data_IF_585456985370
#
_entry.id   IF_585456985370
#
_cell.length_a   1.000
_cell.length_b   1.000
_cell.length_c   1.000
_cell.angle_alpha   90.00
_cell.angle_beta   90.00
_cell.angle_gamma   90.00
#
_symmetry.space_group_name_H-M   'P 1'
#
loop_
_entity.id
_entity.type
_entity.pdbx_description
1 polymer ?
#
# COMPACT_ATOMS: atom_id res chain seq x y z
N UNK A 1 -22.56 -6.18 12.10
CA UNK A 1 -24.22 -6.79 11.95
C UNK A 1 -24.31 -8.03 11.98
N UNK A 2 -23.37 -8.95 11.58
CA UNK A 2 -23.53 -10.30 11.84
C UNK A 2 -23.05 -11.08 13.29
N UNK A 3 -22.51 -9.99 14.00
CA UNK A 3 -21.81 -9.89 15.54
C UNK A 3 -23.34 -10.30 16.44
N UNK A 4 -24.33 -8.93 16.15
CA UNK A 4 -25.48 -8.71 16.97
C UNK A 4 -26.81 -10.13 16.29
N UNK A 5 -26.61 -10.85 15.41
CA UNK A 5 -27.53 -11.44 15.11
C UNK A 5 -27.88 -12.77 15.89
N UNK A 6 -27.17 -13.16 16.67
CA UNK A 6 -26.36 -14.54 17.33
C UNK A 6 -27.04 -14.14 19.01
N UNK A 7 -26.66 -12.53 19.31
CA UNK A 7 -27.18 -12.17 20.71
C UNK A 7 -28.47 -11.40 20.95
N UNK A 8 -29.04 -11.51 19.82
CA UNK A 8 -30.52 -11.21 20.08
C UNK A 8 -30.85 -12.33 20.54
N UNK A 9 -31.01 -13.61 19.58
CA UNK A 9 -31.27 -14.99 20.24
C UNK A 9 -31.31 -15.19 21.39
N UNK A 10 -30.72 -14.89 22.19
CA UNK A 10 -30.05 -15.20 23.58
C UNK A 10 -30.88 -13.79 24.36
N UNK A 11 -30.91 -13.02 24.74
CA UNK A 11 -31.51 -11.84 25.20
C UNK A 11 -32.85 -11.98 25.31
N UNK A 12 -33.82 -12.64 24.73
CA UNK A 12 -35.21 -12.36 24.38
C UNK A 12 -36.08 -13.85 25.49
N UNK A 13 -35.50 -14.80 25.45
CA UNK A 13 -35.43 -16.18 26.28
C UNK A 13 -35.56 -15.45 27.86
N UNK A 14 -35.10 -14.77 28.48
CA UNK A 14 -35.56 -13.66 29.96
C UNK A 14 -36.59 -13.11 29.49
N UNK A 15 -37.17 -12.38 28.04
CA UNK A 15 -38.27 -11.25 28.30
C UNK A 15 -39.87 -12.76 27.91
N UNK A 16 -39.38 -14.03 27.58
CA UNK A 16 -40.62 -14.64 27.49
C UNK A 16 -40.43 -15.45 28.79
N UNK A 17 -39.83 -15.48 30.12
CA UNK A 17 -40.18 -15.78 31.48
C UNK A 17 -40.66 -14.18 31.97
N UNK A 18 -40.36 -13.63 32.03
CA UNK A 18 -40.86 -12.58 32.88
C UNK A 18 -42.41 -12.00 32.48
N UNK A 19 -42.79 -12.16 31.17
CA UNK A 19 -44.36 -11.72 30.61
C UNK A 19 -44.97 -13.05 30.85
N UNK A 20 -45.47 -13.79 32.18
CA UNK A 20 -46.54 -14.56 32.38
C UNK A 20 -47.24 -15.75 31.19
N UNK A 21 -46.78 -16.44 30.93
CA UNK A 21 -47.47 -17.58 29.94
C UNK A 21 -48.51 -17.38 29.10
N UNK A 22 -48.60 -16.14 28.53
CA UNK A 22 -50.44 -15.75 27.64
C UNK A 22 -50.08 -15.68 26.28
N UNK A 23 -48.43 -15.55 25.66
CA UNK A 23 -48.14 -14.93 24.57
C UNK A 23 -47.51 -15.82 23.77
N UNK A 24 -47.63 -17.34 23.52
CA UNK A 24 -47.33 -18.01 22.58
C UNK A 24 -47.86 -17.52 20.99
N UNK A 25 -46.45 -17.38 20.83
CA UNK A 25 -46.28 -16.91 19.38
C UNK A 25 -46.17 -15.55 18.75
N UNK A 26 -46.36 -14.21 19.77
CA UNK A 26 -45.56 -13.01 18.98
C UNK A 26 -44.59 -12.59 19.10
N UNK A 27 -43.97 -13.62 19.92
CA UNK A 27 -42.18 -13.02 20.47
C UNK A 27 -41.87 -14.30 19.42
N UNK A 28 -42.11 -15.02 18.76
CA UNK A 28 -41.76 -15.71 17.44
C UNK A 28 -42.00 -14.99 16.05
N UNK A 29 -42.87 -14.23 16.23
CA UNK A 29 -43.57 -13.68 15.04
C UNK A 29 -42.63 -12.26 15.08
N UNK A 30 -42.06 -11.57 16.15
CA UNK A 30 -41.14 -10.24 16.14
C UNK A 30 -39.88 -11.10 15.99
N UNK A 31 -39.57 -12.02 16.27
CA UNK A 31 -38.06 -12.68 16.00
C UNK A 31 -37.98 -13.00 14.54
N UNK A 32 -38.80 -13.38 13.82
CA UNK A 32 -39.00 -13.26 12.53
C UNK A 32 -38.89 -12.27 11.42
N UNK A 33 -39.92 -11.24 12.34
CA UNK A 33 -39.70 -9.78 11.72
C UNK A 33 -38.61 -9.36 11.49
N UNK A 34 -37.86 -9.36 12.23
CA UNK A 34 -36.81 -8.45 13.26
C UNK A 34 -35.29 -9.01 12.22
N UNK A 35 -35.40 -10.62 12.19
CA UNK A 35 -34.33 -11.31 11.55
C UNK A 35 -34.54 -10.68 10.01
N UNK A 36 -35.89 -10.64 9.34
CA UNK A 36 -36.18 -10.29 8.09
C UNK A 36 -35.69 -8.84 7.90
N UNK A 37 -35.68 -8.03 9.04
CA UNK A 37 -35.26 -6.54 8.57
C UNK A 37 -33.71 -6.63 8.50
N UNK A 38 -33.13 -7.12 9.58
CA UNK A 38 -31.50 -7.33 9.37
C UNK A 38 -31.03 -8.06 8.02
N UNK A 39 -31.85 -8.94 7.72
CA UNK A 39 -31.71 -9.70 5.94
C UNK A 39 -31.43 -8.81 5.20
N UNK A 40 -32.58 -7.77 5.25
CA UNK A 40 -32.87 -6.63 4.16
C UNK A 40 -32.02 -5.50 4.32
N UNK A 41 -31.43 -5.73 5.40
CA UNK A 41 -30.30 -4.55 5.50
C UNK A 41 -28.77 -4.74 5.32
N UNK A 42 -28.33 -6.24 5.62
CA UNK A 42 -27.28 -6.78 5.04
C UNK A 42 -27.38 -7.16 3.59
N UNK A 43 -28.38 -7.27 3.13
CA UNK A 43 -28.50 -6.62 1.46
C UNK A 43 -28.49 -5.63 0.82
N UNK A 44 -29.08 -4.53 1.62
CA UNK A 44 -28.62 -3.28 1.50
C UNK A 44 -27.25 -2.80 1.44
N UNK A 45 -26.62 -3.27 2.40
CA UNK A 45 -24.82 -3.20 2.69
C UNK A 45 -24.20 -3.84 1.86
N UNK A 46 -24.65 -5.22 1.43
CA UNK A 46 -23.79 -6.07 0.40
C UNK A 46 -23.81 -5.33 -1.22
N UNK A 47 -25.20 -4.76 -1.32
CA UNK A 47 -25.02 -3.78 -3.04
C UNK A 47 -24.07 -2.79 -2.55
N UNK A 48 -24.44 -2.07 -1.53
CA UNK A 48 -23.20 -0.87 -1.45
C UNK A 48 -21.75 -1.24 -1.38
N UNK A 49 -21.59 -2.10 -0.91
CA UNK A 49 -20.20 -2.86 -1.11
C UNK A 49 -19.61 -3.02 -2.01
N UNK A 50 -21.05 -3.80 -3.27
CA UNK A 50 -20.69 -3.98 -4.28
C UNK A 50 -20.30 -2.60 -5.42
N UNK A 51 -21.08 -1.84 -4.67
CA UNK A 51 -20.69 -0.40 -5.58
C UNK A 51 -19.53 0.03 -5.10
N UNK A 52 -18.96 0.30 -4.14
CA UNK A 52 -17.65 0.68 -3.68
C UNK A 52 -16.35 -0.10 -4.07
N UNK A 53 -16.88 -1.82 -4.49
CA UNK A 53 -15.64 -2.43 -4.96
C UNK A 53 -15.34 -1.80 -6.19
N UNK A 54 -17.04 -1.71 -7.41
CA UNK A 54 -17.03 -1.05 -8.65
C UNK A 54 -16.12 0.14 -8.79
N UNK A 55 -16.76 0.60 -8.14
CA UNK A 55 -15.68 2.06 -8.03
C UNK A 55 -14.21 1.75 -7.63
N UNK A 56 -13.79 1.39 -7.28
CA UNK A 56 -12.62 0.91 -7.00
C UNK A 56 -11.73 0.07 -8.03
N UNK A 57 -12.75 -0.89 -8.26
CA UNK A 57 -12.37 -1.45 -10.09
C UNK A 57 -11.97 -0.57 -10.84
N UNK A 58 -12.82 0.63 -10.72
CA UNK A 58 -12.73 1.62 -11.93
C UNK A 58 -11.28 2.55 -11.55
N UNK A 59 -11.29 3.34 -10.87
CA UNK A 59 -9.59 3.61 -9.92
C UNK A 59 -8.55 3.24 -10.03
N UNK A 60 -8.84 1.47 -9.92
CA UNK A 60 -7.50 0.84 -9.81
C UNK A 60 -7.18 0.38 -11.88
N UNK A 61 -8.49 0.36 -12.46
CA UNK A 61 -7.89 0.61 -14.07
C UNK A 61 -7.45 1.78 -14.42
N UNK A 62 -7.84 2.90 -14.21
CA UNK A 62 -7.02 4.30 -14.48
C UNK A 62 -5.61 3.84 -13.82
N UNK A 63 -5.07 3.26 -13.00
CA UNK A 63 -4.24 3.17 -12.30
C UNK A 63 -3.35 2.12 -12.94
N UNK A 64 -3.49 1.03 -14.00
CA UNK A 64 -3.25 -0.09 -14.59
C UNK A 64 -2.25 0.92 -16.22
N UNK A 65 -3.23 2.05 -16.57
CA UNK A 65 -3.33 2.36 -17.35
C UNK A 65 -1.90 3.46 -17.36
N UNK A 66 -1.78 3.96 -16.56
CA UNK A 66 -0.57 4.58 -15.76
C UNK A 66 0.67 4.11 -15.41
N UNK A 67 1.86 3.94 -16.22
CA UNK A 67 2.65 2.77 -16.13
C UNK A 67 3.72 3.38 -14.98
N UNK A 68 3.92 4.37 -14.21
CA UNK A 68 4.42 4.63 -13.44
C UNK A 68 4.70 3.66 -12.27
N UNK A 69 5.85 2.98 -11.43
CA UNK A 69 5.79 2.29 -10.59
C UNK A 69 5.00 2.63 -9.23
N UNK A 70 4.67 1.60 -8.41
CA UNK A 70 3.80 1.92 -7.44
C UNK A 70 4.21 1.11 -6.10
N UNK A 71 4.39 2.18 -5.16
CA UNK A 71 5.26 2.15 -3.91
C UNK A 71 4.22 2.17 -2.67
N UNK A 72 3.81 1.00 -1.69
CA UNK A 72 3.26 1.32 -0.68
C UNK A 72 3.79 1.06 0.47
N UNK A 73 3.05 2.23 1.28
CA UNK A 73 3.55 1.95 2.88
C UNK A 73 2.66 1.27 3.93
N UNK A 74 3.44 0.30 3.92
CA UNK A 74 2.70 -0.98 5.27
C UNK A 74 3.43 -0.62 6.56
N UNK A 75 2.78 -1.24 7.42
CA UNK A 75 3.32 -0.97 9.32
C UNK A 75 2.25 -0.51 10.27
N UNK A 76 2.80 0.00 11.07
CA UNK A 76 1.49 -0.10 12.11
C UNK A 76 0.86 1.19 12.48
N UNK A 77 -0.43 1.16 13.41
CA UNK A 77 -0.96 2.39 13.14
C UNK A 77 -0.03 3.37 13.82
N UNK A 78 0.09 4.88 13.75
CA UNK A 78 0.74 5.68 14.36
C UNK A 78 2.52 5.52 14.39
N UNK A 79 2.73 4.40 13.09
CA UNK A 79 3.84 4.48 12.22
C UNK A 79 4.65 5.55 11.69
N UNK A 80 3.87 6.72 11.32
CA UNK A 80 4.05 7.66 11.04
C UNK A 80 3.85 7.21 9.24
N UNK A 81 2.85 6.96 8.31
CA UNK A 81 2.79 6.49 7.43
C UNK A 81 2.80 7.90 6.50
N UNK A 82 1.17 8.63 6.82
CA UNK A 82 0.68 9.75 6.56
C UNK A 82 1.38 10.38 6.72
N UNK A 83 2.09 11.01 7.00
CA UNK A 83 2.99 11.87 7.73
C UNK A 83 4.20 11.68 6.45
N UNK A 84 4.92 10.88 6.13
CA UNK A 84 5.90 9.85 5.49
C UNK A 84 5.06 10.63 4.14
N UNK A 85 4.22 10.33 3.32
CA UNK A 85 2.88 10.67 2.65
C UNK A 85 3.03 11.93 2.30
N UNK A 86 2.73 12.77 3.38
CA UNK A 86 2.37 14.63 3.56
C UNK A 86 3.78 15.33 3.30
N UNK A 87 4.60 14.60 3.83
CA UNK A 87 6.09 15.12 3.44
C UNK A 87 6.71 14.97 2.38
N UNK A 88 6.31 13.95 1.88
CA UNK A 88 6.86 13.89 0.30
C UNK A 88 6.34 14.27 -0.76
N UNK A 89 4.86 14.39 -0.62
CA UNK A 89 3.83 14.96 -1.48
C UNK A 89 3.33 16.55 -1.89
N UNK A 90 3.96 17.23 -0.34
CA UNK A 90 3.03 18.42 0.13
C UNK A 90 1.62 18.18 0.62
N UNK A 91 1.08 16.34 0.39
CA UNK A 91 -0.58 17.05 0.69
C UNK A 91 -0.63 16.84 1.98
N UNK A 92 -1.81 16.98 2.24
CA UNK A 92 -2.50 17.55 3.15
C UNK A 92 -3.55 16.28 3.70
N UNK A 93 -3.18 14.67 3.94
CA UNK A 93 -3.49 13.85 4.04
C UNK A 93 -3.96 13.85 6.10
N UNK A 94 -5.09 13.95 6.54
CA UNK A 94 -4.80 13.43 7.63
C UNK A 94 -4.22 12.50 8.85
N UNK A 95 -2.97 13.22 9.36
CA UNK A 95 -1.97 12.19 9.94
C UNK A 95 -2.11 12.88 11.85
N UNK A 96 -3.47 12.07 12.11
CA UNK A 96 -3.80 12.35 13.69
C UNK A 96 -3.22 11.04 14.46
N UNK A 97 -2.60 11.60 15.84
CA UNK A 97 -2.48 10.20 16.37
C UNK A 97 -3.72 9.29 17.29
N UNK A 98 -4.50 8.72 16.18
CA UNK A 98 -5.92 8.33 16.66
C UNK A 98 -5.49 6.63 15.43
N UNK A 99 -6.47 5.95 15.78
CA UNK A 99 -6.47 4.44 15.44
C UNK A 99 -7.02 4.75 14.10
N UNK A 100 -6.65 3.99 13.05
CA UNK A 100 -7.27 4.16 11.64
C UNK A 100 -7.66 5.41 11.00
N UNK A 101 -6.26 6.30 11.37
CA UNK A 101 -6.03 7.78 10.65
C UNK A 101 -6.33 7.52 9.44
N UNK A 102 -5.54 6.51 8.61
CA UNK A 102 -6.33 6.50 6.97
C UNK A 102 -6.78 4.73 7.02
N UNK A 103 -8.44 5.08 6.61
CA UNK A 103 -9.21 3.82 6.14
C UNK A 103 -9.08 3.31 4.60
N UNK A 104 -8.93 4.39 3.54
CA UNK A 104 -9.05 4.40 2.59
C UNK A 104 -7.77 4.57 1.88
N UNK A 105 -6.95 3.71 1.02
CA UNK A 105 -5.57 3.89 0.59
C UNK A 105 -5.57 5.57 -0.29
N UNK A 106 -4.50 6.03 0.16
CA UNK A 106 -4.40 7.66 -0.17
C UNK A 106 -3.12 7.17 -1.36
N UNK A 107 -3.26 7.10 -2.87
CA UNK A 107 -2.23 7.75 -3.63
C UNK A 107 -1.79 9.25 -4.25
N UNK A 108 -0.22 9.22 -4.27
CA UNK A 108 0.09 10.33 -4.64
C UNK A 108 1.16 10.47 -4.93
N UNK A 109 1.76 11.27 -6.19
CA UNK A 109 3.14 11.34 -7.09
C UNK A 109 3.80 11.89 -6.37
N UNK A 110 4.93 11.37 -6.17
CA UNK A 110 6.38 11.87 -5.07
C UNK A 110 7.26 12.03 -6.97
N UNK A 111 7.87 12.86 -7.13
CA UNK A 111 8.94 13.92 -7.82
C UNK A 111 10.21 13.59 -7.02
N UNK A 112 11.62 13.08 -7.63
CA UNK A 112 12.80 13.13 -6.92
C UNK A 112 13.33 13.66 -8.18
N UNK A 113 14.55 14.21 -7.68
CA UNK A 113 15.22 15.41 -8.23
C UNK A 113 15.93 15.08 -9.73
N UNK A 114 16.02 14.00 -10.30
CA UNK A 114 16.61 13.02 -11.18
C UNK A 114 15.62 13.14 -12.14
N UNK A 115 14.32 13.40 -11.92
CA UNK A 115 13.28 13.81 -13.20
C UNK A 115 12.44 12.33 -13.20
N UNK A 116 13.11 11.37 -12.29
CA UNK A 116 11.99 10.10 -11.95
C UNK A 116 11.23 10.24 -11.45
N UNK A 117 9.83 9.57 -11.16
CA UNK A 117 8.97 9.79 -10.03
C UNK A 117 8.29 8.49 -9.85
N UNK A 118 7.48 8.17 -8.57
CA UNK A 118 6.62 7.03 -8.24
C UNK A 118 5.49 7.33 -7.68
N UNK A 119 4.61 6.41 -7.32
CA UNK A 119 3.30 6.60 -6.85
C UNK A 119 3.81 5.88 -5.57
N UNK A 120 3.64 6.96 -4.56
CA UNK A 120 3.23 6.58 -2.79
C UNK A 120 1.96 6.26 -2.65
N UNK A 121 1.51 5.07 -2.28
CA UNK A 121 -0.22 4.99 -1.46
C UNK A 121 0.42 4.27 -0.26
N UNK A 122 -0.50 5.44 0.67
CA UNK A 122 -0.42 5.10 2.12
C UNK A 122 -1.52 4.44 2.53
N UNK A 123 -1.49 3.39 3.11
CA UNK A 123 -2.11 2.07 3.56
C UNK A 123 -3.12 1.57 4.87
N UNK A 124 -4.28 0.90 5.08
CA UNK A 124 -4.73 1.03 6.74
C UNK A 124 -3.55 0.51 6.99
N UNK A 125 -3.22 1.58 8.82
CA UNK A 125 -2.60 1.11 9.56
C UNK A 125 -2.54 -0.37 10.17
N UNK A 126 -1.62 -1.27 10.56
CA UNK A 126 -1.76 -2.55 11.26
C UNK A 126 -2.24 -2.11 12.99
N UNK A 127 -2.99 -3.06 13.38
CA UNK A 127 -3.22 -2.93 14.83
C UNK A 127 -3.01 -4.53 15.27
N UNK A 128 -2.42 -4.40 16.61
CA UNK A 128 -2.20 -6.13 17.31
C UNK A 128 -3.89 -6.50 17.42
N UNK A 129 -3.72 -8.19 16.81
CA UNK A 129 -5.63 -9.02 17.12
C UNK A 129 -5.81 -8.29 16.51
N UNK A 130 -6.14 -7.67 15.27
CA UNK A 130 -7.00 -7.21 14.35
C UNK A 130 -8.31 -8.14 14.39
N UNK A 131 -9.77 -7.99 14.41
CA UNK A 131 -11.11 -9.00 15.11
C UNK A 131 -10.54 -9.49 13.75
N UNK A 132 -11.21 -10.95 13.13
CA UNK A 132 -10.83 -11.44 12.19
C UNK A 132 -11.80 -11.13 11.23
N UNK A 133 -13.11 -10.70 11.56
CA UNK A 133 -14.54 -9.66 10.81
C UNK A 133 -13.55 -8.20 10.18
N UNK A 134 -12.61 -7.71 11.04
CA UNK A 134 -12.43 -6.55 10.35
C UNK A 134 -11.13 -6.95 9.13
N UNK A 135 -10.69 -8.07 9.78
CA UNK A 135 -9.46 -8.64 8.66
C UNK A 135 -10.34 -8.66 7.12
N UNK A 136 -11.63 -9.08 7.34
CA UNK A 136 -12.14 -9.75 6.28
C UNK A 136 -12.45 -8.13 5.49
N UNK A 137 -12.65 -7.08 5.57
CA UNK A 137 -13.12 -5.89 5.44
C UNK A 137 -11.94 -4.93 4.72
N UNK A 138 -10.45 -5.06 5.79
CA UNK A 138 -9.54 -4.38 5.40
C UNK A 138 -8.98 -5.17 4.03
N UNK A 139 -9.31 -7.30 4.08
CA UNK A 139 -8.09 -7.50 3.08
C UNK A 139 -8.53 -7.23 1.67
N UNK A 140 -9.53 -6.64 1.28
CA UNK A 140 -10.27 -6.07 0.35
C UNK A 140 -9.28 -4.20 -0.41
N UNK A 141 -8.85 -3.78 0.73
CA UNK A 141 -7.95 -2.67 0.85
C UNK A 141 -6.40 -2.83 0.97
N UNK A 142 -5.94 -3.56 1.61
CA UNK A 142 -4.53 -4.60 1.48
C UNK A 142 -4.20 -5.37 -0.15
N UNK A 143 -5.44 -5.92 -0.40
CA UNK A 143 -5.19 -6.81 -2.15
C UNK A 143 -4.59 -5.65 -2.83
N UNK A 144 -4.27 -4.35 -2.25
CA UNK A 144 -3.98 -3.26 -3.40
C UNK A 144 -2.33 -3.17 -3.02
N UNK A 145 -1.76 -3.92 -2.43
CA UNK A 145 -0.79 -4.24 -1.78
C UNK A 145 -0.07 -5.03 -2.65
N UNK A 146 -0.72 -6.28 -2.95
CA UNK A 146 -0.25 -7.14 -3.92
C UNK A 146 0.28 -6.47 -5.69
N UNK A 147 -0.12 -5.57 -6.29
CA UNK A 147 -0.07 -5.02 -7.15
C UNK A 147 1.51 -3.90 -7.06
N UNK A 148 1.91 -3.88 -5.84
CA UNK A 148 3.05 -2.57 -5.36
C UNK A 148 4.49 -3.17 -6.03
N UNK A 149 5.37 -2.43 -7.16
CA UNK A 149 6.45 -2.90 -7.46
C UNK A 149 7.85 -2.83 -6.47
N UNK A 150 7.18 -2.33 -4.97
CA UNK A 150 7.87 -1.99 -3.91
C UNK A 150 7.22 -1.72 -2.50
N UNK A 151 7.31 -2.56 -1.36
CA UNK A 151 6.71 -2.22 -0.02
C UNK A 151 7.50 -1.70 0.72
N UNK A 152 7.38 -0.37 1.28
CA UNK A 152 8.36 0.51 2.43
C UNK A 152 7.11 -0.21 3.36
N UNK A 153 8.02 -0.86 4.17
CA UNK A 153 7.62 -1.40 6.04
C UNK A 153 8.22 0.14 6.54
N UNK A 154 7.12 1.08 7.11
CA UNK A 154 7.36 1.87 7.93
C UNK A 154 7.39 1.58 9.87
N UNK A 155 8.58 1.47 9.84
CA UNK A 155 8.35 1.04 11.65
C UNK A 155 9.00 2.52 12.76
N UNK A 156 8.01 2.21 14.08
CA UNK A 156 8.01 3.43 14.39
C UNK A 156 9.83 2.99 15.85
N UNK A 157 10.90 3.22 15.49
CA UNK A 157 11.77 3.05 16.12
C UNK A 157 11.83 3.25 17.79
N UNK A 158 10.84 4.58 18.08
CA UNK A 158 10.95 4.75 19.38
C UNK A 158 9.73 4.04 20.47
N UNK A 159 9.32 3.58 19.66
CA UNK A 159 8.22 2.30 20.11
C UNK A 159 8.82 1.51 21.41
N UNK A 160 8.30 1.27 22.56
CA UNK A 160 8.88 0.15 23.14
C UNK A 160 8.92 -1.28 23.03
N UNK A 161 7.36 -1.34 22.35
CA UNK A 161 6.69 -3.00 21.62
C UNK A 161 7.37 -2.66 20.28
N UNK A 162 8.59 -2.24 19.63
CA UNK A 162 8.44 -1.96 18.08
C UNK A 162 8.90 -4.17 17.73
N UNK A 163 9.85 -4.61 17.97
CA UNK A 163 9.76 -6.13 17.56
C UNK A 163 8.31 -6.31 17.40
N UNK A 164 7.06 -6.01 18.35
CA UNK A 164 6.29 -6.94 18.51
C UNK A 164 5.56 -6.57 17.16
N UNK A 165 5.56 -5.37 16.83
CA UNK A 165 5.07 -4.62 15.42
C UNK A 165 5.28 -4.95 14.64
N UNK A 166 6.46 -5.14 14.17
CA UNK A 166 7.10 -5.75 13.26
C UNK A 166 7.06 -6.97 12.49
N UNK A 167 6.70 -8.06 13.90
CA UNK A 167 6.18 -9.24 13.76
C UNK A 167 5.16 -9.19 13.28
N UNK A 168 3.90 -8.33 14.12
CA UNK A 168 2.55 -8.65 13.55
C UNK A 168 2.29 -8.24 12.15
N UNK A 169 3.23 -6.96 12.01
CA UNK A 169 3.19 -6.45 10.25
C UNK A 169 3.53 -7.91 9.16
N UNK A 170 4.70 -8.12 9.60
CA UNK A 170 5.11 -9.49 8.92
C UNK A 170 4.11 -10.80 8.78
N UNK A 171 3.70 -11.20 9.85
CA UNK A 171 2.50 -12.55 9.74
C UNK A 171 1.57 -11.70 8.89
N UNK A 172 0.81 -10.57 8.98
CA UNK A 172 -0.11 -10.39 7.89
C UNK A 172 0.41 -10.15 6.70
N UNK A 173 1.37 -9.72 6.00
CA UNK A 173 2.13 -10.30 4.99
C UNK A 173 2.14 -10.70 4.49
N UNK A 174 2.62 -11.87 5.49
CA UNK A 174 2.84 -13.32 4.90
C UNK A 174 1.32 -14.24 4.67
N UNK A 175 0.38 -13.71 4.81
CA UNK A 175 -0.81 -14.13 5.00
C UNK A 175 -1.67 -13.40 3.61
N UNK A 176 -1.14 -12.27 3.28
CA UNK A 176 -1.39 -12.01 1.95
C UNK A 176 -1.07 -12.16 0.25
N UNK A 177 0.09 -13.06 0.99
CA UNK A 177 1.23 -13.94 -0.11
C UNK A 177 2.00 -12.66 -1.13
N UNK A 178 2.13 -12.07 -0.28
CA UNK A 178 2.96 -10.68 -0.81
C UNK A 178 4.23 -10.63 -0.66
N UNK A 179 5.29 -11.95 -0.54
CA UNK A 179 6.01 -12.21 -0.20
C UNK A 179 7.21 -11.94 -1.15
N UNK A 180 6.62 -12.40 -2.64
CA UNK A 180 7.56 -11.77 -4.15
C UNK A 180 8.12 -10.49 -4.23
N UNK A 181 7.10 -9.31 -3.47
CA UNK A 181 7.83 -7.82 -3.78
C UNK A 181 8.59 -7.45 -2.88
N UNK A 182 9.76 -6.80 -3.42
CA UNK A 182 10.62 -6.46 -2.51
C UNK A 182 10.51 -5.86 -1.56
N UNK A 183 10.92 -5.11 -0.59
CA UNK A 183 10.62 -4.98 0.63
C UNK A 183 12.12 -3.57 1.50
N UNK A 184 11.67 -2.57 1.35
CA UNK A 184 12.29 -1.49 2.59
C UNK A 184 12.14 -1.26 3.60
N UNK A 185 12.95 -1.24 4.63
CA UNK A 185 12.25 -0.71 5.97
C UNK A 185 12.99 -0.12 5.97
N UNK A 186 11.94 1.03 6.89
CA UNK A 186 11.88 2.42 7.20
C UNK A 186 12.04 2.58 9.01
N UNK A 187 13.28 2.80 9.47
CA UNK A 187 12.99 3.35 10.78
C UNK A 187 13.15 4.70 10.95
N UNK A 188 11.17 5.19 11.31
CA UNK A 188 10.97 6.45 11.09
C UNK A 188 10.73 6.55 13.06
N UNK A 189 10.53 8.41 12.98
CA UNK A 189 11.13 8.79 14.41
C UNK A 189 12.05 8.34 15.18
N UNK A 190 13.22 8.71 14.25
CA UNK A 190 14.57 8.61 14.77
C UNK A 190 15.17 10.17 15.81
N UNK A 191 14.24 11.06 15.50
CA UNK A 191 13.98 12.28 16.36
C UNK A 191 13.73 12.01 17.68
N UNK A 192 12.77 10.97 17.87
CA UNK A 192 12.72 10.56 19.54
C UNK A 192 13.65 9.37 20.44
N UNK A 193 14.72 9.14 19.50
CA UNK A 193 15.02 8.06 19.82
C UNK A 193 16.89 8.93 20.69
N UNK A 194 17.14 8.80 21.87
CA UNK A 194 18.20 8.64 22.29
C UNK A 194 19.72 9.09 21.99
N UNK A 195 19.73 7.91 21.02
CA UNK A 195 20.90 7.99 20.37
C UNK A 195 21.37 7.69 18.53
N UNK A 196 20.62 8.79 17.89
CA UNK A 196 19.97 8.84 16.26
C UNK A 196 21.38 8.33 15.54
N UNK A 197 22.49 8.47 16.73
CA UNK A 197 24.18 8.01 15.41
C UNK A 197 24.21 6.72 15.79
N UNK A 198 24.29 6.20 16.61
CA UNK A 198 24.33 4.69 16.76
C UNK A 198 23.00 3.73 15.98
N UNK A 199 22.12 4.39 16.00
CA UNK A 199 20.65 3.94 14.98
C UNK A 199 21.29 3.83 13.49
N UNK A 200 21.62 5.02 13.26
CA UNK A 200 22.00 5.45 11.75
C UNK A 200 23.11 4.03 11.52
N UNK A 201 24.28 4.11 12.20
CA UNK A 201 25.05 2.84 11.90
C UNK A 201 24.90 1.45 11.82
N UNK A 202 24.29 1.36 12.66
CA UNK A 202 23.28 -0.05 12.81
C UNK A 202 22.16 -0.12 11.64
N UNK A 203 21.91 0.96 11.24
CA UNK A 203 20.94 0.81 9.94
C UNK A 203 21.87 0.65 8.76
N UNK A 204 22.98 1.14 8.64
CA UNK A 204 23.96 1.35 7.86
C UNK A 204 24.71 -0.12 7.59
N UNK A 205 24.49 -1.02 8.58
CA UNK A 205 24.86 -2.40 8.60
C UNK A 205 23.40 -3.45 8.23
N UNK A 206 22.82 -2.95 8.37
CA UNK A 206 21.69 -4.02 7.58
C UNK A 206 21.26 -3.72 6.40
N UNK A 207 21.27 -4.19 5.57
CA UNK A 207 20.39 -4.52 3.78
C UNK A 207 19.06 -4.16 3.78
N UNK A 208 18.84 -2.73 3.31
CA UNK A 208 17.18 -2.79 3.19
C UNK A 208 16.64 -1.59 4.35
N UNK A 209 17.25 -1.06 5.24
CA UNK A 209 17.23 -0.32 6.29
C UNK A 209 17.44 0.80 5.98
N UNK A 210 16.34 2.05 5.95
CA UNK A 210 16.14 3.48 6.32
C UNK A 210 16.11 4.03 7.31
N UNK A 211 16.77 5.33 7.76
CA UNK A 211 16.66 5.66 9.07
C UNK A 211 16.23 7.40 8.76
N UNK A 212 14.71 7.70 8.97
CA UNK A 212 14.20 8.66 9.04
C UNK A 212 13.61 9.78 10.30
N UNK A 213 13.22 10.93 10.05
CA UNK A 213 12.10 11.79 10.37
C UNK A 213 11.45 12.21 9.67
N UNK A 214 10.04 11.35 9.14
CA UNK A 214 8.88 12.12 8.56
C UNK A 214 8.56 13.61 8.54
N UNK A 215 8.64 13.44 10.81
CA UNK A 215 7.80 14.94 11.30
C UNK A 215 9.31 16.10 10.33
N UNK A 216 10.24 15.98 10.63
CA UNK A 216 11.38 16.57 10.47
C UNK A 216 11.97 16.56 8.86
N UNK A 217 11.39 15.96 7.92
CA UNK A 217 12.31 15.39 6.88
C UNK A 217 13.58 14.96 6.92
N UNK A 218 14.13 14.77 8.01
CA UNK A 218 15.56 14.14 8.11
C UNK A 218 15.27 12.76 7.33
N UNK A 219 16.58 12.06 6.83
CA UNK A 219 16.54 11.25 6.36
C UNK A 219 15.83 11.07 4.82
N UNK A 220 14.84 11.76 4.25
CA UNK A 220 13.99 11.66 3.40
C UNK A 220 14.62 11.57 1.91
N UNK A 221 15.66 12.22 1.23
CA UNK A 221 16.49 12.14 0.79
C UNK A 221 17.28 10.61 0.61
N UNK A 222 18.06 10.38 1.32
CA UNK A 222 18.38 8.74 1.39
C UNK A 222 17.32 7.74 1.52
N UNK A 223 16.19 8.19 1.54
CA UNK A 223 15.16 7.07 1.58
C UNK A 223 14.12 7.32 -0.09
N UNK A 224 14.29 8.46 -0.27
CA UNK A 224 14.27 8.44 -2.06
C UNK A 224 15.18 7.67 -2.85
N UNK A 225 16.15 7.82 -2.73
CA UNK A 225 17.53 7.23 -3.26
C UNK A 225 17.38 5.90 -3.01
N UNK A 226 17.04 5.57 -1.64
CA UNK A 226 17.22 3.56 -1.24
C UNK A 226 16.08 3.27 -2.32
N UNK A 227 14.58 3.55 -2.63
CA UNK A 227 13.56 4.05 -2.99
C UNK A 227 13.69 3.38 -4.67
N UNK A 228 14.69 4.40 -4.87
CA UNK A 228 14.95 4.30 -6.67
C UNK A 228 15.93 3.06 -6.27
N UNK A 229 16.93 2.60 -6.01
CA UNK A 229 17.74 1.58 -5.85
C UNK A 229 16.90 0.17 -6.29
N UNK A 230 15.76 -0.17 -4.76
CA UNK A 230 15.05 -1.10 -5.09
C UNK A 230 14.12 -1.26 -6.37
N UNK A 231 13.49 -0.32 -6.92
CA UNK A 231 13.08 -0.07 -8.40
C UNK A 231 13.63 -0.99 -9.04
N UNK A 232 14.48 -0.18 -9.61
CA UNK A 232 15.76 -0.69 -10.36
C UNK A 232 16.08 -1.92 -10.44
N UNK A 233 16.56 -2.75 -9.23
CA UNK A 233 16.81 -3.51 -9.18
C UNK A 233 15.76 -5.36 -9.91
N UNK A 234 14.40 -4.21 -9.73
CA UNK A 234 13.25 -5.32 -10.06
C UNK A 234 13.13 -4.96 -11.54
N UNK A 235 14.10 -4.38 -12.67
CA UNK A 235 13.68 -3.65 -13.78
C UNK A 235 15.04 -4.49 -14.24
N UNK A 236 14.82 -4.54 -16.01
CA UNK A 236 15.75 -4.96 -16.45
C UNK A 236 16.56 -3.59 -17.61
N UNK A 237 17.87 -3.82 -17.48
CA UNK A 237 18.62 -3.05 -17.93
C UNK A 237 18.10 -3.04 -19.45
N UNK A 238 18.42 -2.34 -20.48
CA UNK A 238 18.60 -2.03 -22.17
C UNK A 238 19.07 -1.21 -22.42
N UNK A 239 19.40 -1.19 -23.65
CA UNK A 239 20.18 -0.80 -24.74
C UNK A 239 19.57 -0.85 -26.12
N UNK A 240 18.77 0.15 -26.58
CA UNK A 240 17.87 -0.19 -27.34
C UNK A 240 18.25 1.33 -27.96
N UNK A 241 18.17 0.90 -29.72
CA UNK A 241 18.00 2.24 -30.78
C UNK A 241 16.18 2.31 -31.38
N UNK A 242 15.87 3.59 -31.00
CA UNK A 242 14.55 3.57 -30.78
C UNK A 242 14.56 4.76 -32.08
N UNK A 243 13.97 4.11 -33.05
CA UNK A 243 13.45 4.85 -34.76
C UNK A 243 12.41 6.13 -33.94
N UNK A 244 12.68 7.12 -35.10
CA UNK A 244 11.58 8.25 -34.59
C UNK A 244 10.49 8.10 -35.06
N UNK A 245 10.22 6.95 -35.59
CA UNK A 245 8.68 6.77 -36.25
C UNK A 245 7.85 6.18 -34.90
N UNK A 246 8.80 5.94 -33.31
CA UNK A 246 8.32 5.22 -32.43
C UNK A 246 8.61 6.40 -31.28
N UNK A 247 8.25 7.42 -31.11
CA UNK A 247 8.28 8.30 -30.47
C UNK A 247 7.65 8.42 -29.18
N UNK A 248 6.06 7.40 -29.22
CA UNK A 248 5.61 7.08 -28.42
C UNK A 248 6.08 5.83 -26.77
N UNK A 249 6.37 5.07 -27.68
CA UNK A 249 7.60 4.06 -26.94
C UNK A 249 8.81 4.81 -25.94
N UNK A 250 9.45 5.42 -26.47
CA UNK A 250 10.20 6.77 -25.90
C UNK A 250 9.80 7.77 -24.84
N UNK A 251 8.60 8.44 -25.03
CA UNK A 251 7.99 8.66 -23.98
C UNK A 251 7.67 7.94 -23.35
N UNK A 252 6.88 6.40 -23.41
CA UNK A 252 6.46 6.06 -22.64
C UNK A 252 8.34 4.85 -21.52
N UNK A 253 9.18 5.43 -22.17
CA UNK A 253 10.36 4.84 -21.17
C UNK A 253 10.76 6.02 -20.34
N UNK A 254 10.67 7.10 -20.66
CA UNK A 254 11.13 8.13 -20.13
C UNK A 254 10.57 8.48 -18.91
N UNK A 255 8.83 8.40 -19.24
CA UNK A 255 8.39 8.01 -17.31
C UNK A 255 7.76 6.72 -16.87
N UNK A 256 8.94 5.74 -17.16
CA UNK A 256 8.47 4.22 -16.26
C UNK A 256 9.89 3.68 -16.49
N UNK A 257 10.47 3.96 -16.94
CA UNK A 257 11.97 3.41 -16.79
C UNK A 257 13.09 4.26 -16.22
N UNK A 258 14.24 4.03 -15.79
CA UNK A 258 14.89 4.85 -15.11
C UNK A 258 16.13 5.25 -16.27
N UNK A 259 15.63 6.33 -16.85
CA UNK A 259 16.85 6.28 -18.28
C UNK A 259 18.42 7.17 -17.64
N UNK A 260 19.10 6.33 -17.67
CA UNK A 260 20.62 6.71 -17.55
C UNK A 260 21.21 7.84 -18.80
N UNK A 261 20.74 7.72 -20.12
CA UNK A 261 21.35 8.25 -20.82
C UNK A 261 20.63 8.18 -22.36
N UNK A 262 20.83 8.93 -22.60
CA UNK A 262 19.67 9.50 -24.30
C UNK A 262 20.83 9.75 -25.13
N UNK A 263 21.09 9.25 -26.43
CA UNK A 263 22.10 10.34 -27.68
C UNK A 263 20.75 10.20 -28.95
N UNK A 264 21.13 11.09 -29.55
CA UNK A 264 20.19 11.08 -30.53
C UNK A 264 21.37 10.92 -31.72
N UNK A 265 20.88 9.89 -32.59
CA UNK A 265 21.37 9.74 -33.66
C UNK A 265 21.22 9.99 -34.87
N UNK A 266 21.33 9.65 -35.99
CA UNK A 266 20.77 10.15 -37.84
C UNK A 266 19.78 9.11 -38.07
N UNK A 267 19.17 7.43 -37.33
CA UNK A 267 18.40 6.54 -37.76
C UNK A 267 17.56 6.61 -36.42
N UNK A 268 17.64 7.08 -35.20
CA UNK A 268 16.73 7.35 -33.88
C UNK A 268 17.43 7.65 -32.79
N UNK A 269 16.92 7.21 -31.73
CA UNK A 269 17.31 7.95 -30.34
C UNK A 269 18.20 6.21 -29.62
N UNK A 270 19.40 6.37 -29.40
CA UNK A 270 20.03 5.11 -28.34
C UNK A 270 19.74 5.70 -27.24
N UNK A 271 19.19 4.83 -26.67
CA UNK A 271 18.61 4.57 -24.66
C UNK A 271 18.97 3.77 -24.40
N UNK A 272 20.17 4.15 -23.36
CA UNK A 272 20.10 2.84 -21.99
C UNK A 272 18.93 3.27 -20.98
N UNK A 273 18.57 2.23 -20.40
CA UNK A 273 17.73 2.60 -19.05
C UNK A 273 17.23 1.22 -18.25
N UNK A 274 17.02 1.15 -17.43
CA UNK A 274 16.42 0.36 -17.07
C UNK A 274 14.73 0.27 -16.59
N UNK A 275 14.62 -0.85 -17.42
CA UNK A 275 12.82 -0.55 -17.64
C UNK A 275 11.96 -1.86 -17.38
N UNK A 276 11.12 -2.17 -16.77
CA UNK A 276 10.09 -3.01 -16.53
C UNK A 276 9.56 -4.13 -17.54
N UNK A 277 9.91 -5.53 -17.45
CA UNK A 277 10.28 -6.34 -18.06
C UNK A 277 8.65 -6.13 -19.57
N UNK A 278 8.28 -5.89 -19.25
CA UNK A 278 7.03 -6.11 -20.21
C UNK A 278 7.81 -4.94 -21.54
N UNK A 279 8.17 -3.70 -21.03
CA UNK A 279 8.60 -2.85 -21.76
C UNK A 279 9.85 -3.51 -22.41
N UNK A 280 10.55 -4.68 -22.43
CA UNK A 280 12.12 -4.99 -22.49
C UNK A 280 11.61 -5.79 -23.38
N UNK A 281 10.93 -6.22 -23.16
CA UNK A 281 10.17 -6.87 -24.50
C UNK A 281 9.98 -6.57 -25.77
N UNK A 282 9.14 -5.43 -25.62
CA UNK A 282 8.85 -4.71 -26.41
C UNK A 282 9.73 -3.76 -27.55
N UNK A 283 10.98 -3.58 -26.60
CA UNK A 283 12.11 -3.42 -27.00
C UNK A 283 13.38 -4.42 -27.54
N UNK A 284 13.10 -5.63 -27.29
CA UNK A 284 13.50 -6.84 -28.21
C UNK A 284 14.11 -6.52 -29.68
N UNK A 285 13.06 -5.82 -30.48
CA UNK A 285 13.67 -5.81 -32.06
C UNK A 285 14.39 -4.61 -32.34
N UNK A 286 14.76 -3.73 -31.10
CA UNK A 286 15.71 -2.52 -30.84
C UNK A 286 16.34 -2.40 -30.53
N UNK A 287 17.11 -3.50 -29.69
CA UNK A 287 17.75 -4.32 -29.16
C UNK A 287 19.26 -3.59 -29.34
N UNK A 288 20.34 -2.79 -29.50
CA UNK A 288 21.33 -3.27 -29.95
C UNK A 288 22.11 -4.32 -29.14
N UNK A 289 22.30 -5.49 -29.26
CA UNK A 289 23.11 -6.53 -28.76
C UNK A 289 24.45 -6.00 -28.56
N UNK A 290 25.06 -6.23 -27.52
CA UNK A 290 26.82 -5.98 -27.05
C UNK A 290 27.38 -6.24 -28.16
N UNK A 291 27.49 -6.04 -29.32
CA UNK A 291 29.30 -6.38 -30.08
C UNK A 291 30.29 -6.49 -28.62
N UNK A 292 30.21 -7.05 -27.82
CA UNK A 292 31.61 -7.10 -27.09
C UNK A 292 32.71 -7.39 -27.97
#
# INVERSE_FOLDING_TARGET
>A
MEYQLPRLTRMWSHLERQAGGRVKGMGEKQIEVDKRILRTQIGVLKKELESVRKHRKQYRNRRTSVPVPVVSLVGYTNAGKSTLLNQLTGADVLAEDRLFATLDPTTKRVQIKNGNEFLLTDTVGFIQKLPTTLVAAFRATLEEISESSLLVHVVDISHPLVEQQVHAVDKVLSELDVSSIPRLIVWNKVDRVSDPKKLKLEAERKEDVVCVSALNGDGLQEFCNAVQEKLKDSMVWVEALVPFDKGELLSTIHQVGMVERTEYTESGTLIKAHVPLRFARLLTPMRQLCTS
#
